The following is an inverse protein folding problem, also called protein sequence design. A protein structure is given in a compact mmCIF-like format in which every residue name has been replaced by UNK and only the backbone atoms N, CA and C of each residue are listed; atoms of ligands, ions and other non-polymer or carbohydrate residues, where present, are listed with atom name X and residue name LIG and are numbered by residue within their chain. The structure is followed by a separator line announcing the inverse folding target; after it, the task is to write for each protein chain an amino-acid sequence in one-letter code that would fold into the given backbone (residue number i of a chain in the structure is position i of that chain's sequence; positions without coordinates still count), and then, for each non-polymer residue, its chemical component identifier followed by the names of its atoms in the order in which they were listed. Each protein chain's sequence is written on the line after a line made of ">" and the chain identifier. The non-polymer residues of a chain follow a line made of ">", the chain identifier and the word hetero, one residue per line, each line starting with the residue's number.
data_IF_912317017427
#
_entry.id   IF_912317017427
#
_cell.length_a   1.000
_cell.length_b   1.000
_cell.length_c   1.000
_cell.angle_alpha   90.00
_cell.angle_beta   90.00
_cell.angle_gamma   90.00
#
_symmetry.space_group_name_H-M   'P 1'
#
loop_
_entity.id
_entity.type
_entity.pdbx_description
1 polymer ?
#
# COMPACT_ATOMS: atom_id res chain seq x y z
N UNK A 1 14.50 7.50 23.55
CA UNK A 1 13.57 6.60 23.56
C UNK A 1 11.95 7.44 23.61
N UNK A 2 11.01 8.17 23.34
CA UNK A 2 10.08 8.92 23.60
C UNK A 2 8.85 7.95 23.41
N UNK A 3 7.56 8.45 24.29
CA UNK A 3 6.41 6.88 24.24
C UNK A 3 5.51 7.35 22.95
N UNK A 4 5.48 8.50 21.92
CA UNK A 4 4.96 8.66 21.20
C UNK A 4 6.08 9.67 20.49
N UNK A 5 6.12 10.10 19.08
CA UNK A 5 6.65 10.81 18.15
C UNK A 5 5.07 11.23 17.46
N UNK A 6 5.34 12.68 17.61
CA UNK A 6 4.33 13.21 17.03
C UNK A 6 4.98 14.79 15.80
N UNK A 7 6.54 14.43 15.83
CA UNK A 7 6.70 15.77 15.51
C UNK A 7 7.80 15.21 14.58
N UNK A 8 6.68 15.11 12.97
CA UNK A 8 7.66 15.22 11.39
C UNK A 8 7.87 16.43 11.21
N UNK A 9 8.46 17.67 10.97
CA UNK A 9 8.80 18.76 11.01
C UNK A 9 9.24 18.59 9.25
N UNK A 10 8.17 18.82 8.60
CA UNK A 10 8.72 19.10 6.86
C UNK A 10 8.62 17.90 6.39
N UNK A 11 7.86 16.91 6.01
CA UNK A 11 7.35 15.99 5.07
C UNK A 11 5.71 15.44 5.58
N UNK A 12 5.43 15.43 3.96
CA UNK A 12 3.85 14.96 4.02
C UNK A 12 3.18 14.69 5.02
N UNK A 13 1.98 14.68 5.23
CA UNK A 13 0.95 14.62 6.35
C UNK A 13 0.51 13.60 6.49
N UNK A 14 1.88 12.30 6.08
CA UNK A 14 1.46 10.91 6.58
C UNK A 14 1.73 10.41 7.88
N UNK A 15 1.07 10.01 9.05
CA UNK A 15 1.13 9.56 10.69
C UNK A 15 1.88 8.52 10.10
N UNK A 16 3.19 8.36 10.66
CA UNK A 16 3.74 6.77 10.42
C UNK A 16 4.30 6.36 12.22
N UNK A 17 3.82 5.12 12.68
CA UNK A 17 4.23 4.68 13.75
C UNK A 17 5.73 4.72 14.09
N UNK A 18 5.80 5.51 14.75
CA UNK A 18 7.24 5.44 15.75
C UNK A 18 7.50 5.34 16.81
N UNK A 19 8.87 5.41 17.62
CA UNK A 19 9.21 4.81 18.46
C UNK A 19 8.73 3.52 19.65
N UNK A 20 8.63 3.44 20.54
CA UNK A 20 8.26 2.55 21.37
C UNK A 20 6.92 1.75 21.02
N UNK A 21 6.17 2.22 20.24
CA UNK A 21 4.90 1.12 19.52
C UNK A 21 5.27 0.99 18.69
N UNK A 22 6.16 1.23 17.81
CA UNK A 22 6.90 0.86 16.28
C UNK A 22 7.26 -0.77 17.05
N UNK A 23 8.83 -0.23 17.79
CA UNK A 23 9.61 -1.02 18.64
C UNK A 23 8.63 -2.47 18.93
N UNK A 24 7.60 -2.29 19.64
CA UNK A 24 6.57 -3.38 19.73
C UNK A 24 6.11 -4.60 18.78
N UNK A 25 5.59 -3.56 17.48
CA UNK A 25 5.01 -3.95 16.55
C UNK A 25 6.41 -5.03 15.47
N UNK A 26 7.61 -4.47 15.74
CA UNK A 26 8.86 -4.98 14.96
C UNK A 26 8.72 -6.11 16.11
N UNK A 27 9.17 -6.00 17.48
CA UNK A 27 9.75 -7.10 18.30
C UNK A 27 8.40 -8.57 18.27
N UNK A 28 7.54 -7.85 18.34
CA UNK A 28 6.50 -8.86 18.39
C UNK A 28 6.00 -9.98 17.32
N UNK A 29 6.39 -9.14 16.03
CA UNK A 29 6.09 -9.56 14.92
C UNK A 29 4.63 -9.56 14.22
N UNK A 30 4.25 -8.44 14.57
CA UNK A 30 3.28 -8.32 14.65
C UNK A 30 2.44 -8.14 13.37
N UNK A 31 1.49 -9.06 12.93
CA UNK A 31 0.95 -8.95 11.42
C UNK A 31 0.00 -7.98 11.12
N UNK A 32 -0.75 -7.31 11.99
CA UNK A 32 -1.48 -6.40 12.05
C UNK A 32 -0.54 -4.96 12.61
N UNK A 33 0.19 -4.19 11.70
CA UNK A 33 1.02 -3.30 12.16
C UNK A 33 -0.23 -2.05 11.96
N UNK A 34 0.22 -0.95 12.65
CA UNK A 34 -0.81 0.18 12.66
C UNK A 34 -0.65 1.37 11.42
N UNK A 35 0.12 1.03 10.75
CA UNK A 35 0.70 1.74 9.67
C UNK A 35 1.76 0.87 8.47
N UNK A 36 0.80 0.00 8.07
CA UNK A 36 1.07 -0.67 6.99
C UNK A 36 1.98 0.42 6.05
N UNK A 37 2.75 0.40 5.37
CA UNK A 37 3.67 1.02 3.98
C UNK A 37 4.12 0.43 3.01
N UNK A 38 4.20 0.60 2.15
CA UNK A 38 5.19 0.43 0.87
C UNK A 38 6.05 1.54 0.30
N UNK A 39 6.72 1.49 -0.02
CA UNK A 39 8.14 2.77 -0.43
C UNK A 39 8.37 1.97 -1.77
N UNK A 40 7.45 2.85 -3.08
CA UNK A 40 7.48 1.76 -4.36
C UNK A 40 8.37 2.74 -5.19
N UNK A 41 9.61 2.28 -5.82
CA UNK A 41 10.47 2.68 -6.67
C UNK A 41 10.10 3.35 -8.00
N UNK A 42 10.23 3.40 -8.69
CA UNK A 42 9.83 3.21 -9.99
C UNK A 42 11.04 3.30 -10.87
N UNK A 43 11.13 2.65 -12.26
CA UNK A 43 12.11 2.60 -13.09
C UNK A 43 12.42 3.97 -13.64
N UNK A 44 13.81 3.90 -14.23
CA UNK A 44 14.93 5.14 -14.58
C UNK A 44 14.24 5.68 -15.48
N UNK A 45 13.12 5.71 -16.49
CA UNK A 45 12.02 6.39 -17.32
C UNK A 45 10.98 7.13 -16.75
N UNK A 46 10.60 6.60 -15.62
CA UNK A 46 9.01 7.23 -15.03
C UNK A 46 9.54 7.84 -13.81
N UNK A 47 11.09 7.83 -13.02
CA UNK A 47 11.18 8.16 -11.63
C UNK A 47 11.49 9.34 -12.32
N UNK A 48 12.05 9.58 -13.57
CA UNK A 48 12.23 11.29 -13.52
C UNK A 48 11.11 12.15 -14.58
N UNK A 49 10.17 11.19 -14.48
CA UNK A 49 9.51 12.18 -15.12
C UNK A 49 7.56 11.98 -14.47
N UNK A 50 7.33 13.18 -13.78
CA UNK A 50 6.03 13.07 -13.05
C UNK A 50 5.01 12.45 -13.95
N UNK A 51 4.53 12.67 -14.94
CA UNK A 51 3.56 12.42 -15.86
C UNK A 51 3.52 10.83 -15.87
N UNK A 52 4.45 10.38 -16.12
CA UNK A 52 4.62 8.68 -16.16
C UNK A 52 4.74 8.16 -14.76
N UNK A 53 4.76 8.90 -13.20
CA UNK A 53 5.08 8.07 -12.10
C UNK A 53 3.86 8.24 -12.06
N UNK A 54 2.91 9.23 -12.50
CA UNK A 54 1.15 9.60 -12.15
C UNK A 54 0.32 8.47 -12.95
N UNK A 55 1.06 8.03 -13.81
CA UNK A 55 0.46 6.48 -14.22
C UNK A 55 0.87 5.38 -13.93
N UNK A 56 1.85 5.15 -13.21
CA UNK A 56 1.61 3.85 -12.17
C UNK A 56 1.45 4.03 -10.93
N UNK A 57 0.89 5.45 -10.59
CA UNK A 57 0.07 5.84 -9.40
C UNK A 57 -1.21 5.46 -9.25
N UNK A 58 -1.42 5.74 -10.12
CA UNK A 58 -3.30 5.40 -10.83
C UNK A 58 -3.58 4.45 -11.02
N UNK A 59 -2.59 3.50 -11.57
CA UNK A 59 -2.80 2.08 -11.75
C UNK A 59 -2.69 1.18 -10.22
N UNK A 60 -1.90 1.86 -9.33
CA UNK A 60 -1.39 1.25 -7.89
C UNK A 60 -2.45 1.80 -7.16
N UNK A 61 -3.43 2.50 -7.61
CA UNK A 61 -3.98 3.18 -6.12
C UNK A 61 -5.62 2.34 -6.71
N UNK A 62 -6.30 1.80 -5.64
CA UNK A 62 -7.14 1.30 -5.29
C UNK A 62 -8.45 2.18 -5.75
N UNK A 63 -9.10 2.23 -6.56
CA UNK A 63 -10.40 3.35 -6.86
C UNK A 63 -11.50 2.15 -6.65
N UNK A 64 -12.81 2.53 -5.79
CA UNK A 64 -13.66 1.91 -5.48
C UNK A 64 -14.39 2.42 -6.70
N UNK A 65 -15.60 2.02 -7.28
CA UNK A 65 -17.09 2.45 -8.11
C UNK A 65 -17.91 3.75 -6.92
N UNK A 66 -17.88 3.08 -5.93
CA UNK A 66 -18.27 4.18 -4.41
C UNK A 66 -17.22 5.32 -4.42
N UNK A 67 -15.85 5.27 -4.85
CA UNK A 67 -14.94 6.61 -4.49
C UNK A 67 -15.30 7.56 -6.06
N UNK A 68 -15.75 6.71 -6.56
CA UNK A 68 -16.03 8.08 -8.20
C UNK A 68 -17.28 8.51 -8.81
N UNK A 69 -18.45 7.49 -7.94
CA UNK A 69 -19.77 7.19 -7.69
C UNK A 69 -20.20 8.96 -7.02
N UNK A 70 -21.04 9.91 -7.49
CA UNK A 70 -20.91 11.33 -7.25
C UNK A 70 -22.74 10.49 -6.26
N UNK A 71 -23.62 10.09 -7.24
CA UNK A 71 -25.13 9.58 -6.70
C UNK A 71 -25.62 8.13 -7.46
N UNK A 72 -26.23 7.78 -6.41
CA UNK A 72 -26.90 6.56 -7.25
C UNK A 72 -28.54 6.15 -7.00
N UNK A 73 -28.83 6.35 -7.74
CA UNK A 73 -30.67 6.51 -8.12
C UNK A 73 -31.35 5.19 -8.52
N UNK A 74 -32.51 4.49 -8.10
CA UNK A 74 -33.13 3.63 -8.62
C UNK A 74 -34.63 4.42 -9.01
N UNK A 75 -34.53 3.82 -10.67
CA UNK A 75 -35.40 4.42 -11.14
C UNK A 75 -36.78 3.59 -11.82
N UNK A 76 -37.94 3.32 -12.19
CA UNK A 76 -39.04 2.87 -13.05
C UNK A 76 -38.88 3.44 -14.06
N UNK A 77 -38.52 2.44 -14.68
CA UNK A 77 -38.74 2.73 -16.54
C UNK A 77 -38.92 1.88 -17.49
N UNK A 78 -40.10 1.88 -17.98
CA UNK A 78 -40.95 0.57 -18.67
C UNK A 78 -40.52 0.44 -19.61
N UNK A 79 -39.92 1.23 -20.65
CA UNK A 79 -39.55 1.83 -21.86
C UNK A 79 -37.82 1.16 -22.11
N UNK A 80 -37.99 0.61 -22.58
CA UNK A 80 -35.86 0.55 -22.60
C UNK A 80 -35.83 1.62 -23.46
N UNK A 81 -36.32 1.93 -24.85
CA UNK A 81 -35.81 2.77 -25.44
C UNK A 81 -36.04 4.53 -25.47
N UNK A 82 -37.42 4.57 -24.58
CA UNK A 82 -37.49 5.95 -24.58
C UNK A 82 -37.65 5.83 -22.98
N UNK A 83 -36.44 6.96 -22.29
CA UNK A 83 -36.60 7.03 -20.59
C UNK A 83 -37.61 8.22 -19.77
N UNK A 84 -38.29 8.09 -18.69
CA UNK A 84 -38.66 9.12 -17.93
C UNK A 84 -37.37 10.34 -17.35
N UNK A 85 -36.68 9.94 -17.82
CA UNK A 85 -35.12 11.04 -17.59
C UNK A 85 -35.22 11.65 -18.45
N UNK A 86 -35.56 13.65 -18.22
CA UNK A 86 -35.22 13.93 -19.49
C UNK A 86 -33.44 14.54 -19.80
N UNK A 87 -33.01 14.51 -19.34
CA UNK A 87 -31.65 14.90 -19.14
C UNK A 87 -30.55 13.71 -19.72
N UNK A 88 -31.18 12.35 -19.99
CA UNK A 88 -30.70 11.23 -20.37
C UNK A 88 -31.22 10.88 -21.61
N UNK A 89 -32.22 11.55 -21.79
CA UNK A 89 -33.04 11.27 -23.29
C UNK A 89 -32.52 11.33 -24.70
N UNK A 90 -31.71 12.09 -24.71
CA UNK A 90 -30.72 12.54 -26.27
C UNK A 90 -29.75 11.38 -25.98
N UNK A 91 -29.30 10.47 -25.16
CA UNK A 91 -28.10 9.46 -24.86
C UNK A 91 -28.59 8.39 -25.36
N UNK A 92 -29.82 8.13 -24.43
CA UNK A 92 -30.72 6.69 -24.28
C UNK A 92 -31.08 6.72 -26.10
N UNK A 93 -31.58 7.57 -26.70
CA UNK A 93 -32.04 7.73 -28.16
C UNK A 93 -30.37 7.20 -28.85
N UNK A 94 -29.68 8.33 -28.64
CA UNK A 94 -28.32 7.87 -29.92
C UNK A 94 -27.70 6.35 -29.52
N UNK A 95 -28.08 5.90 -28.38
CA UNK A 95 -27.37 4.50 -28.05
C UNK A 95 -28.32 3.79 -29.08
N UNK A 96 -29.79 3.94 -28.73
CA UNK A 96 -30.50 2.71 -29.57
C UNK A 96 -30.41 2.57 -30.69
N UNK A 97 -30.40 4.36 -31.47
CA UNK A 97 -30.14 4.76 -33.14
C UNK A 97 -28.94 3.79 -33.80
N UNK A 98 -27.64 3.20 -32.94
CA UNK A 98 -26.60 3.07 -33.77
C UNK A 98 -26.29 1.23 -33.46
N UNK A 99 -27.33 0.38 -32.58
CA UNK A 99 -27.21 -0.74 -32.35
C UNK A 99 -28.28 -1.17 -33.86
N UNK A 100 -27.83 -1.98 -34.57
CA UNK A 100 -28.42 -2.95 -35.39
C UNK A 100 -29.59 -3.63 -34.76
N UNK A 101 -30.49 -3.48 -35.17
CA UNK A 101 -32.06 -4.02 -34.80
C UNK A 101 -32.21 -5.12 -34.46
N UNK A 102 -31.75 -6.35 -34.60
CA UNK A 102 -31.43 -8.01 -34.47
C UNK A 102 -31.10 -8.58 -33.15
N UNK A 103 -30.77 -7.50 -32.33
CA UNK A 103 -30.31 -8.56 -30.62
C UNK A 103 -31.40 -8.52 -30.27
N UNK A 104 -32.17 -9.97 -29.97
CA UNK A 104 -33.21 -10.17 -29.20
C UNK A 104 -32.95 -10.67 -27.90
N UNK A 105 -31.97 -9.29 -27.46
CA UNK A 105 -32.07 -9.08 -25.42
C UNK A 105 -32.45 -7.83 -25.51
N UNK A 106 -32.93 -7.02 -25.90
CA UNK A 106 -33.43 -5.67 -26.05
C UNK A 106 -34.69 -5.99 -25.03
N UNK A 107 -35.39 -6.76 -25.74
CA UNK A 107 -36.83 -7.05 -25.56
C UNK A 107 -37.35 -7.56 -24.02
N UNK A 108 -36.42 -8.10 -23.54
CA UNK A 108 -36.44 -8.74 -21.85
C UNK A 108 -35.10 -8.35 -21.29
N UNK A 109 -35.41 -7.20 -20.91
CA UNK A 109 -34.50 -6.31 -19.92
C UNK A 109 -35.86 -6.03 -18.55
N UNK A 110 -34.99 -5.85 -17.41
CA UNK A 110 -35.74 -4.60 -16.22
C UNK A 110 -36.67 -3.94 -16.22
N UNK A 111 -37.71 -3.39 -16.07
CA UNK A 111 -38.33 -2.07 -16.04
C UNK A 111 -37.41 -1.52 -15.20
N UNK A 112 -36.64 -1.76 -14.07
CA UNK A 112 -36.07 -0.88 -12.94
C UNK A 112 -34.64 -0.77 -13.45
N UNK A 113 -34.17 0.67 -13.67
CA UNK A 113 -33.35 1.56 -14.12
C UNK A 113 -32.19 1.63 -12.79
N UNK A 114 -30.64 1.29 -13.10
CA UNK A 114 -29.95 1.95 -11.93
C UNK A 114 -29.10 2.90 -12.63
N UNK A 115 -29.31 4.33 -12.35
CA UNK A 115 -28.75 5.65 -13.19
C UNK A 115 -27.80 5.55 -11.74
N UNK A 116 -26.23 5.68 -12.07
CA UNK A 116 -25.21 5.97 -11.39
C UNK A 116 -24.52 7.34 -12.11
N UNK A 117 -24.61 8.32 -11.45
CA UNK A 117 -23.81 9.15 -11.78
C UNK A 117 -22.33 9.69 -11.38
N UNK A 118 -21.39 9.94 -12.21
CA UNK A 118 -19.63 9.78 -11.41
C UNK A 118 -19.39 11.41 -11.88
N UNK A 119 -18.31 11.54 -10.65
CA UNK A 119 -18.13 12.53 -10.31
C UNK A 119 -17.06 13.36 -11.17
N UNK A 120 -17.10 14.15 -11.93
CA UNK A 120 -16.80 15.19 -13.01
C UNK A 120 -15.09 15.53 -12.58
N UNK A 121 -15.04 16.39 -11.71
CA UNK A 121 -13.72 16.84 -10.82
C UNK A 121 -12.32 15.68 -10.57
N UNK A 122 -13.26 14.47 -10.37
CA UNK A 122 -12.57 13.12 -9.98
C UNK A 122 -11.89 12.68 -10.73
N UNK A 123 -12.38 12.94 -12.67
CA UNK A 123 -11.90 12.36 -13.88
C UNK A 123 -11.12 13.50 -14.37
N UNK A 124 -11.07 14.42 -14.00
CA UNK A 124 -10.53 15.52 -14.55
C UNK A 124 -8.55 15.54 -14.08
N UNK A 125 -8.23 15.24 -12.49
CA UNK A 125 -7.26 15.60 -11.46
C UNK A 125 -6.31 14.67 -12.73
N UNK A 126 -5.82 15.18 -13.65
CA UNK A 126 -4.44 14.39 -14.35
C UNK A 126 -4.34 15.44 -16.00
N UNK A 127 -3.07 16.01 -15.35
CA UNK A 127 -1.86 16.34 -16.66
C UNK A 127 -1.24 17.64 -16.04
N UNK A 128 0.17 17.60 -16.34
CA UNK A 128 0.94 18.40 -17.19
C UNK A 128 2.29 18.20 -16.48
N UNK A 129 3.51 18.86 -17.08
CA UNK A 129 4.54 18.83 -17.56
C UNK A 129 5.92 19.24 -16.86
N UNK A 130 7.85 19.25 -17.61
CA UNK A 130 8.73 18.63 -17.10
C UNK A 130 9.65 19.77 -17.69
N UNK A 131 10.66 20.18 -17.11
CA UNK A 131 12.03 20.53 -17.21
C UNK A 131 12.95 19.62 -16.30
N UNK A 132 14.77 19.72 -16.77
CA UNK A 132 15.78 19.03 -16.81
C UNK A 132 16.63 19.60 -15.57
N UNK A 133 17.68 18.67 -15.42
CA UNK A 133 18.72 18.78 -14.38
C UNK A 133 20.12 18.54 -15.12
N UNK A 134 21.38 18.83 -14.21
CA UNK A 134 22.60 18.36 -14.60
C UNK A 134 23.91 18.85 -13.43
N UNK A 135 24.43 17.49 -12.70
CA UNK A 135 25.37 17.37 -12.82
C UNK A 135 25.92 15.88 -11.58
N UNK A 136 26.42 15.67 -10.82
CA UNK A 136 26.66 14.53 -10.03
C UNK A 136 26.15 15.45 -8.44
N UNK A 137 24.96 15.42 -8.55
CA UNK A 137 24.01 15.95 -7.69
C UNK A 137 22.72 14.81 -6.89
N UNK A 138 22.06 15.50 -5.74
CA UNK A 138 20.83 14.35 -5.59
C UNK A 138 20.27 14.49 -6.17
N UNK A 139 20.15 13.66 -7.16
CA UNK A 139 18.99 13.36 -8.09
C UNK A 139 17.60 13.21 -7.38
N UNK A 140 16.78 14.26 -7.59
CA UNK A 140 15.35 13.89 -7.21
C UNK A 140 14.65 13.18 -7.98
N UNK A 141 14.65 12.15 -8.03
CA UNK A 141 13.50 11.33 -8.24
C UNK A 141 12.30 10.94 -7.80
N UNK A 142 11.28 10.82 -8.34
CA UNK A 142 10.04 10.29 -8.00
C UNK A 142 9.22 9.03 -7.47
N UNK A 143 9.52 8.98 -5.84
CA UNK A 143 8.89 7.69 -5.28
C UNK A 143 7.41 8.19 -5.19
N UNK A 144 6.75 6.64 -5.31
CA UNK A 144 5.28 6.81 -4.58
C UNK A 144 5.55 5.86 -3.07
N UNK A 145 5.06 6.30 -2.01
CA UNK A 145 4.63 5.70 -0.74
C UNK A 145 3.26 5.18 -0.73
N UNK A 146 2.82 4.18 -0.21
CA UNK A 146 1.48 3.73 -0.45
C UNK A 146 0.92 3.17 0.99
N UNK A 147 -0.18 3.35 1.57
CA UNK A 147 -1.01 2.87 2.75
C UNK A 147 -1.28 1.67 2.26
N UNK A 148 -0.92 0.74 2.99
CA UNK A 148 -1.18 -0.86 2.57
C UNK A 148 -0.28 -1.94 2.98
N UNK A 149 -0.73 -3.07 2.40
CA UNK A 149 0.44 -4.35 2.43
C UNK A 149 -0.13 -5.05 1.04
N UNK A 150 0.76 -4.75 -0.01
CA UNK A 150 0.78 -5.54 -0.83
C UNK A 150 1.95 -5.93 -1.81
N UNK A 151 2.45 -6.43 -1.01
CA UNK A 151 4.44 -5.90 -2.20
C UNK A 151 4.63 -6.74 -3.28
N UNK A 152 3.65 -8.44 -3.40
CA UNK A 152 3.75 -9.42 -4.19
C UNK A 152 3.67 -8.79 -5.84
N UNK A 153 2.19 -8.21 -5.46
CA UNK A 153 1.49 -7.66 -7.02
C UNK A 153 2.54 -6.39 -7.31
N UNK A 154 2.32 -5.37 -6.19
CA UNK A 154 3.21 -3.79 -6.68
C UNK A 154 4.84 -4.14 -7.04
N UNK A 155 5.31 -5.03 -6.86
CA UNK A 155 7.03 -5.46 -7.58
C UNK A 155 6.41 -6.44 -8.64
N UNK A 156 5.43 -6.81 -9.78
CA UNK A 156 5.15 -6.91 -10.49
C UNK A 156 4.39 -5.90 -11.44
N UNK A 157 3.92 -5.16 -10.97
CA UNK A 157 3.18 -3.73 -11.78
C UNK A 157 4.23 -3.23 -12.82
N UNK A 158 4.00 -3.10 -13.58
CA UNK A 158 4.87 -2.66 -14.94
C UNK A 158 5.48 -0.77 -14.68
N UNK A 159 6.14 -0.51 -14.91
CA UNK A 159 6.99 0.61 -14.47
C UNK A 159 7.33 0.68 -12.64
N UNK A 160 6.91 -0.11 -11.95
CA UNK A 160 7.77 -0.34 -10.80
C UNK A 160 9.19 -0.82 -10.69
N UNK A 161 10.51 -0.68 -10.37
CA UNK A 161 11.29 -0.71 -9.66
C UNK A 161 11.58 -2.08 -8.90
N UNK A 162 11.69 -3.36 -9.20
CA UNK A 162 11.56 -4.64 -7.82
C UNK A 162 12.67 -4.64 -7.21
N UNK A 163 14.04 -3.63 -7.39
CA UNK A 163 15.08 -4.12 -7.17
C UNK A 163 15.34 -3.41 -5.41
N UNK A 164 14.81 -2.01 -5.83
CA UNK A 164 14.61 -1.17 -4.66
C UNK A 164 13.15 -1.10 -4.08
N UNK A 165 12.33 -1.81 -4.03
CA UNK A 165 10.77 -1.39 -3.44
C UNK A 165 11.07 -2.12 -2.63
N UNK A 166 10.49 -1.62 -1.25
CA UNK A 166 10.49 -1.88 0.44
C UNK A 166 9.14 -2.13 1.09
N UNK A 167 9.06 -2.98 1.70
CA UNK A 167 7.86 -2.96 2.71
C UNK A 167 8.18 -2.59 3.81
N UNK A 168 7.66 -1.87 5.17
CA UNK A 168 7.67 -2.35 6.16
C UNK A 168 7.00 -3.06 6.85
N UNK A 169 6.42 -3.88 6.48
CA UNK A 169 5.68 -5.16 7.58
C UNK A 169 6.99 -6.57 7.43
N UNK A 170 7.30 -7.04 7.77
CA UNK A 170 8.50 -8.16 8.13
C UNK A 170 8.06 -9.31 7.77
N UNK A 171 6.45 -9.50 8.19
CA UNK A 171 5.81 -10.68 7.74
C UNK A 171 5.68 -11.00 6.03
N UNK A 172 5.33 -10.11 5.61
CA UNK A 172 4.95 -9.88 4.56
C UNK A 172 6.40 -10.28 3.32
N UNK A 173 7.42 -9.25 3.96
CA UNK A 173 8.85 -9.49 3.61
C UNK A 173 9.38 -11.20 3.53
N UNK A 174 8.86 -11.70 4.67
CA UNK A 174 9.57 -13.58 4.52
C UNK A 174 8.80 -13.85 3.71
N UNK A 175 6.93 -13.87 3.48
CA UNK A 175 6.64 -14.65 2.60
C UNK A 175 6.90 -13.90 1.46
N UNK A 176 7.24 -13.17 1.12
CA UNK A 176 7.21 -12.67 -0.49
C UNK A 176 8.93 -12.70 -1.13
N UNK A 177 10.20 -11.98 -0.37
CA UNK A 177 11.17 -12.64 -0.33
C UNK A 177 12.25 -13.31 0.59
N UNK A 178 11.60 -13.71 1.11
CA UNK A 178 12.39 -14.77 2.01
C UNK A 178 12.86 -13.98 3.57
N UNK A 179 14.03 -15.16 4.35
CA UNK A 179 14.30 -14.85 5.26
C UNK A 179 15.67 -14.18 5.70
N UNK A 180 16.30 -13.96 4.85
CA UNK A 180 17.70 -12.95 4.88
C UNK A 180 17.05 -11.59 4.16
N UNK A 181 16.42 -11.08 3.59
CA UNK A 181 15.08 -10.10 3.17
C UNK A 181 14.48 -9.68 4.67
N UNK A 182 14.09 -10.38 5.27
CA UNK A 182 13.44 -10.24 6.26
C UNK A 182 14.66 -9.74 7.23
N UNK A 183 15.47 -10.28 7.41
CA UNK A 183 16.89 -9.84 8.19
C UNK A 183 16.92 -8.77 8.10
N UNK A 184 17.34 -8.20 6.94
CA UNK A 184 17.89 -7.01 6.62
C UNK A 184 17.28 -5.89 6.14
N UNK A 185 15.76 -5.92 6.63
CA UNK A 185 14.26 -5.52 6.78
C UNK A 185 14.74 -5.11 8.11
N UNK A 186 14.42 -6.11 9.01
CA UNK A 186 14.32 -5.94 10.44
C UNK A 186 15.74 -4.76 11.09
N UNK A 187 16.71 -4.77 10.98
CA UNK A 187 17.69 -4.05 11.03
C UNK A 187 17.32 -2.69 10.47
N UNK A 188 17.05 -2.20 8.91
CA UNK A 188 16.62 -1.55 8.81
C UNK A 188 15.90 -0.78 9.74
N UNK A 189 14.78 -1.21 9.94
CA UNK A 189 13.14 -1.20 10.76
C UNK A 189 13.88 -0.46 11.83
N UNK A 190 14.49 -1.76 12.56
CA UNK A 190 14.69 -1.27 14.42
C UNK A 190 16.09 0.01 14.14
N UNK A 191 16.99 0.02 13.52
CA UNK A 191 17.46 1.20 13.34
C UNK A 191 17.07 2.50 13.32
N UNK A 192 15.75 2.48 12.28
CA UNK A 192 15.05 3.69 11.71
C UNK A 192 14.31 4.64 13.19
N UNK A 193 13.88 3.06 14.29
CA UNK A 193 12.92 3.48 15.00
C UNK A 193 14.23 4.35 16.35
N UNK A 194 15.12 3.78 16.31
CA UNK A 194 16.40 4.26 17.61
C UNK A 194 16.97 5.05 17.15
N UNK A 195 17.16 5.86 15.84
CA UNK A 195 18.30 6.56 15.33
C UNK A 195 17.15 7.79 15.35
N UNK A 196 15.50 7.76 15.24
CA UNK A 196 14.40 8.52 15.27
C UNK A 196 14.90 9.66 16.34
N UNK A 197 15.40 9.23 17.61
CA UNK A 197 15.39 10.10 18.55
C UNK A 197 16.89 10.71 19.03
N UNK A 198 17.62 10.16 18.34
CA UNK A 198 18.72 10.93 17.88
C UNK A 198 19.97 9.97 18.93
N UNK A 199 19.10 8.97 19.13
CA UNK A 199 20.22 7.74 20.07
C UNK A 199 20.69 6.83 18.76
N UNK A 200 22.25 6.76 19.57
CA UNK A 200 22.94 5.70 18.83
C UNK A 200 23.31 4.33 19.11
N UNK A 201 22.95 3.30 18.47
CA UNK A 201 23.21 1.87 19.09
C UNK A 201 23.98 1.26 18.03
N UNK A 202 25.33 0.58 18.54
CA UNK A 202 26.37 0.06 17.56
C UNK A 202 25.60 -1.29 16.72
N UNK A 203 25.73 -0.98 15.76
CA UNK A 203 25.46 -2.01 14.76
C UNK A 203 25.72 -3.53 15.00
N UNK A 204 26.62 -4.17 15.68
CA UNK A 204 26.81 -5.07 16.44
C UNK A 204 25.49 -5.66 17.30
N UNK A 205 25.09 -4.79 17.91
CA UNK A 205 23.67 -5.21 18.70
C UNK A 205 22.39 -5.44 18.14
N UNK A 206 22.30 -4.95 17.07
CA UNK A 206 21.14 -4.64 16.08
C UNK A 206 21.18 -5.81 15.47
N UNK A 207 22.50 -6.34 14.77
CA UNK A 207 22.52 -7.27 14.45
C UNK A 207 22.40 -9.01 14.93
N UNK A 208 23.25 -9.12 15.57
CA UNK A 208 23.11 -9.70 16.90
C UNK A 208 21.26 -10.06 17.15
N UNK A 209 20.52 -9.37 17.76
CA UNK A 209 19.00 -9.11 17.94
C UNK A 209 18.34 -9.75 16.28
N UNK A 210 18.63 -8.88 14.72
CA UNK A 210 18.10 -9.99 13.79
C UNK A 210 18.52 -11.28 13.90
N UNK A 211 19.58 -11.69 13.81
CA UNK A 211 20.30 -12.92 13.74
C UNK A 211 19.65 -14.34 14.72
N UNK A 212 19.56 -13.58 16.36
CA UNK A 212 18.18 -14.48 17.26
C UNK A 212 16.92 -14.13 16.85
N UNK A 213 16.35 -13.12 16.20
CA UNK A 213 15.03 -13.70 15.64
C UNK A 213 14.95 -13.91 14.03
N UNK A 214 16.16 -14.05 13.38
CA UNK A 214 15.79 -15.30 12.06
C UNK A 214 16.95 -16.14 11.75
N UNK A 215 17.73 -16.89 12.64
CA UNK A 215 18.21 -17.75 12.63
C UNK A 215 17.87 -19.66 12.47
N UNK A 216 16.58 -19.32 12.69
CA UNK A 216 15.60 -20.55 12.50
C UNK A 216 15.10 -21.15 12.01
N UNK A 217 15.46 -20.24 10.15
CA UNK A 217 14.52 -20.27 9.11
C UNK A 217 13.16 -19.84 9.03
N UNK A 218 12.62 -19.33 10.33
CA UNK A 218 11.04 -18.52 10.57
C UNK A 218 11.34 -17.72 11.54
N UNK A 219 10.41 -16.56 11.57
CA UNK A 219 10.60 -15.48 11.99
C UNK A 219 10.10 -15.34 13.63
N UNK A 220 10.85 -15.40 14.24
CA UNK A 220 10.92 -16.10 15.80
C UNK A 220 10.44 -14.20 16.30
N UNK A 221 9.09 -14.41 17.13
CA UNK A 221 9.06 -13.53 18.35
C UNK A 221 9.42 -12.99 19.51
N UNK A 222 10.14 -12.04 20.17
CA UNK A 222 10.45 -11.48 21.26
C UNK A 222 10.16 -11.45 22.53
N UNK A 223 8.88 -12.48 22.55
CA UNK A 223 7.72 -12.62 23.50
C UNK A 223 7.57 -13.92 24.12
N UNK A 224 7.02 -14.32 25.16
CA UNK A 224 6.97 -15.42 25.87
C UNK A 224 6.77 -16.46 25.19
N UNK A 225 5.76 -16.45 23.90
CA UNK A 225 5.38 -17.71 23.14
C UNK A 225 6.04 -17.70 21.94
N UNK A 226 7.20 -17.08 21.38
CA UNK A 226 7.92 -17.29 20.68
C UNK A 226 9.46 -17.51 21.47
N UNK A 227 9.54 -17.42 22.40
CA UNK A 227 10.86 -17.72 23.25
C UNK A 227 10.59 -19.54 23.62
N UNK A 228 9.20 -19.43 24.17
CA UNK A 228 8.86 -21.08 23.96
C UNK A 228 9.28 -21.79 23.36
N UNK A 229 9.31 -22.00 22.11
CA UNK A 229 9.15 -22.09 21.23
C UNK A 229 10.89 -22.65 20.75
N UNK A 230 11.55 -21.86 21.08
CA UNK A 230 13.13 -22.27 21.68
C UNK A 230 13.23 -23.88 21.94
N UNK A 231 13.93 -24.62 21.48
CA UNK A 231 14.87 -25.67 22.29
C UNK A 231 15.53 -25.55 23.46
N UNK A 232 14.56 -25.09 24.42
CA UNK A 232 15.33 -24.70 25.75
C UNK A 232 15.01 -25.81 26.49
N UNK A 233 16.08 -26.23 27.62
CA UNK A 233 15.15 -27.02 29.09
C UNK A 233 14.02 -26.52 29.31
N UNK A 234 13.43 -27.43 30.13
CA UNK A 234 12.43 -26.73 30.94
C UNK A 234 12.81 -26.15 31.94
N UNK A 235 13.85 -26.23 32.78
CA UNK A 235 14.24 -25.14 33.85
C UNK A 235 14.01 -23.99 33.11
N UNK A 236 14.97 -23.60 32.25
CA UNK A 236 15.27 -22.39 31.13
C UNK A 236 14.07 -22.03 31.22
N UNK A 237 12.57 -22.77 30.75
CA UNK A 237 11.35 -21.70 30.58
C UNK A 237 10.75 -22.03 31.51
N UNK A 238 10.76 -22.43 32.37
CA UNK A 238 10.43 -22.03 34.19
C UNK A 238 10.58 -20.74 35.11
N UNK A 239 12.12 -20.31 33.89
CA UNK A 239 12.66 -19.18 34.45
C UNK A 239 11.89 -17.98 34.23
N UNK A 240 11.13 -18.13 32.74
CA UNK A 240 10.40 -17.04 32.48
C UNK A 240 8.76 -17.25 32.20
N UNK A 241 8.42 -16.59 32.74
CA UNK A 241 6.89 -16.38 32.82
C UNK A 241 6.02 -17.55 32.78
N UNK A 242 6.17 -18.94 33.05
CA UNK A 242 5.42 -20.04 33.04
C UNK A 242 6.14 -20.95 34.44
N UNK A 243 5.26 -21.01 35.27
CA UNK A 243 6.00 -22.17 36.34
C UNK A 243 4.24 -23.40 36.53
#
# INVERSE_FOLDING_TARGET
>A
MTLNTFHYAGVSSKNVTLGVPRLKEIINVAKNIKTPRLEVWLDAERSRNIELAKEVQVNLEHTTLQKVTSVTEIYYDPDPRNTIIEEDADFVDTYYQLEDDNSAFVTRVSPWLLRIELNRGMMIDKRLNITEVGNFETTTEWGLDTDGINLQEVMCQYGVDETRTYSNNTVEIMEVLGIEATRKALLKELRNVIEFDGSYVNYRHLALLCDVMTNRGHLMAITRHGINRAETGALMRCSFEET
#
